data_IF_898488555505
#
_entry.id   IF_898488555505
#
_cell.length_a   1.000
_cell.length_b   1.000
_cell.length_c   1.000
_cell.angle_alpha   90.00
_cell.angle_beta   90.00
_cell.angle_gamma   90.00
#
_symmetry.space_group_name_H-M   'P 1'
#
loop_
_entity.id
_entity.type
_entity.pdbx_description
1 polymer ?
#
# COMPACT_ATOMS: atom_id res chain seq x y z
N UNK A 1 7.90 -20.02 5.45
CA UNK A 1 7.78 -20.38 4.31
C UNK A 1 8.57 -18.83 3.31
N UNK A 2 8.02 -17.65 3.56
CA UNK A 2 8.18 -17.37 2.23
C UNK A 2 10.14 -16.71 2.29
N UNK A 3 10.83 -16.55 3.55
CA UNK A 3 11.91 -16.87 3.34
C UNK A 3 12.58 -18.29 2.95
N UNK A 4 11.89 -19.64 3.51
CA UNK A 4 12.35 -20.70 3.12
C UNK A 4 12.31 -20.72 1.35
N UNK A 5 11.10 -20.54 0.58
CA UNK A 5 11.10 -20.09 -0.35
C UNK A 5 12.50 -19.48 -1.16
N UNK A 6 12.68 -18.27 -0.91
CA UNK A 6 13.75 -17.33 -1.10
C UNK A 6 15.12 -18.37 -0.81
N UNK A 7 15.45 -18.95 0.07
CA UNK A 7 16.76 -19.59 0.44
C UNK A 7 16.86 -20.74 -0.32
N UNK A 8 15.71 -21.62 -0.95
CA UNK A 8 15.93 -22.49 -1.88
C UNK A 8 15.95 -21.90 -3.30
N UNK A 9 15.11 -21.22 -4.11
CA UNK A 9 15.84 -20.63 -4.95
C UNK A 9 17.19 -19.93 -4.72
N UNK A 10 17.45 -19.40 -4.28
CA UNK A 10 19.16 -18.92 -3.79
C UNK A 10 20.05 -20.48 -3.66
N UNK A 11 19.92 -21.20 -3.53
CA UNK A 11 20.43 -22.71 -3.39
C UNK A 11 20.26 -23.49 -5.20
N UNK A 12 19.20 -22.98 -5.74
CA UNK A 12 18.95 -23.96 -7.12
C UNK A 12 19.21 -23.09 -8.13
N UNK A 13 19.71 -21.46 -7.88
CA UNK A 13 20.11 -21.28 -8.81
C UNK A 13 21.41 -20.51 -8.91
N UNK A 14 22.37 -20.74 -7.75
CA UNK A 14 23.52 -20.43 -7.27
C UNK A 14 23.65 -19.39 -7.11
N UNK A 15 22.43 -18.12 -6.76
CA UNK A 15 22.73 -16.97 -6.65
C UNK A 15 22.13 -16.58 -5.43
N UNK A 16 22.70 -15.85 -5.12
CA UNK A 16 23.18 -15.06 -3.23
C UNK A 16 21.46 -14.33 -3.65
N UNK A 17 20.86 -14.38 -2.78
CA UNK A 17 19.59 -13.65 -2.48
C UNK A 17 19.53 -13.17 -0.77
N UNK A 18 19.76 -12.33 -0.24
CA UNK A 18 19.79 -11.59 1.09
C UNK A 18 18.25 -10.83 1.47
N UNK A 19 18.11 -11.04 2.42
CA UNK A 19 16.42 -11.02 3.09
C UNK A 19 17.16 -9.45 3.95
N UNK A 20 15.91 -8.91 3.85
CA UNK A 20 15.60 -7.43 4.56
C UNK A 20 14.15 -7.53 5.29
N UNK A 21 14.26 -7.41 6.38
CA UNK A 21 12.59 -7.90 6.98
C UNK A 21 12.24 -6.44 7.74
N UNK A 22 11.31 -6.00 7.57
CA UNK A 22 10.90 -4.53 8.00
C UNK A 22 10.33 -4.53 9.35
N UNK A 23 10.65 -3.79 9.94
CA UNK A 23 10.10 -3.64 11.59
C UNK A 23 8.98 -2.31 10.73
N UNK A 24 7.34 -2.38 11.74
CA UNK A 24 6.55 -1.50 10.75
C UNK A 24 6.62 -0.35 11.89
N UNK A 25 7.32 0.27 13.13
CA UNK A 25 7.10 1.50 13.91
C UNK A 25 5.89 0.99 14.30
N UNK A 26 5.12 2.50 14.93
CA UNK A 26 4.02 2.83 15.89
C UNK A 26 3.48 3.57 13.90
N UNK A 27 3.00 2.87 12.83
CA UNK A 27 2.36 3.17 11.75
C UNK A 27 1.27 3.58 12.19
N UNK A 28 0.66 5.07 12.63
CA UNK A 28 -0.45 5.56 12.74
C UNK A 28 -0.99 5.84 11.28
N UNK A 29 -2.19 5.23 11.76
CA UNK A 29 -3.91 5.02 10.46
C UNK A 29 -4.88 5.25 11.50
N UNK A 30 -6.02 5.38 10.45
CA UNK A 30 -7.29 5.52 10.84
C UNK A 30 -7.95 4.75 11.18
N UNK A 31 -8.66 4.28 11.86
CA UNK A 31 -9.30 3.04 12.85
C UNK A 31 -10.29 2.60 11.68
N UNK A 32 -11.76 1.71 12.07
CA UNK A 32 -12.34 1.09 11.70
C UNK A 32 -13.92 2.02 11.48
N UNK A 33 -14.53 2.26 10.07
CA UNK A 33 -15.58 2.79 9.84
C UNK A 33 -16.34 1.78 10.05
N UNK A 34 -18.48 2.36 9.77
CA UNK A 34 -19.21 1.23 10.07
C UNK A 34 -18.98 0.54 8.72
N UNK A 35 -19.53 -0.83 8.94
CA UNK A 35 -19.81 -1.51 7.85
C UNK A 35 -20.85 -1.25 7.14
N UNK A 36 -21.16 -1.53 5.93
CA UNK A 36 -22.12 -1.37 5.17
C UNK A 36 -22.55 -3.16 4.27
N UNK A 37 -24.00 -2.75 4.20
CA UNK A 37 -24.21 -4.02 3.15
C UNK A 37 -23.52 -4.06 2.06
N UNK A 38 -22.87 -5.43 2.03
CA UNK A 38 -21.98 -5.68 0.80
C UNK A 38 -22.59 -5.76 -0.67
N UNK A 39 -22.28 -4.86 -1.84
CA UNK A 39 -23.08 -4.44 -2.85
C UNK A 39 -21.81 -5.21 -4.27
N UNK A 40 -22.35 -5.76 -5.02
CA UNK A 40 -22.27 -6.59 -6.22
C UNK A 40 -22.97 -5.13 -7.33
N UNK A 41 -21.83 -4.39 -7.91
CA UNK A 41 -22.37 -3.84 -9.01
C UNK A 41 -22.10 -4.37 -10.59
N UNK A 42 -22.94 -5.32 -10.85
CA UNK A 42 -22.89 -5.36 -12.49
C UNK A 42 -22.87 -4.04 -13.59
N UNK A 43 -21.86 -3.72 -13.91
CA UNK A 43 -21.59 -3.06 -14.79
C UNK A 43 -21.65 -3.34 -16.54
N UNK A 44 -22.87 -3.31 -17.14
CA UNK A 44 -22.53 -3.96 -18.78
C UNK A 44 -21.61 -3.08 -19.48
N UNK A 45 -20.76 -3.06 -20.78
CA UNK A 45 -20.08 -2.40 -21.24
C UNK A 45 -20.82 -1.50 -22.46
N UNK A 46 -20.98 -0.35 -22.34
CA UNK A 46 -21.51 -0.21 -24.00
C UNK A 46 -21.43 0.94 -24.22
N UNK A 47 -21.47 1.13 -25.83
CA UNK A 47 -21.20 1.85 -27.12
C UNK A 47 -21.47 3.58 -26.58
N UNK A 48 -20.95 4.54 -27.57
CA UNK A 48 -21.50 5.67 -27.25
C UNK A 48 -23.08 5.95 -27.64
N UNK A 49 -23.74 4.95 -28.50
CA UNK A 49 -25.32 4.92 -28.53
C UNK A 49 -26.11 4.44 -27.65
N UNK A 50 -25.30 3.56 -26.16
CA UNK A 50 -26.10 2.70 -25.10
C UNK A 50 -26.11 1.49 -25.90
N UNK A 51 -25.61 1.28 -27.01
CA UNK A 51 -25.57 -0.46 -27.47
C UNK A 51 -25.06 -1.03 -26.38
N UNK A 52 -25.23 -2.46 -26.06
CA UNK A 52 -24.31 -3.43 -25.18
C UNK A 52 -22.88 -3.70 -26.26
N UNK A 53 -22.10 -3.82 -25.73
CA UNK A 53 -20.79 -4.17 -26.11
C UNK A 53 -20.58 -5.67 -25.46
N UNK A 54 -20.22 -5.52 -23.91
CA UNK A 54 -20.12 -6.58 -23.32
C UNK A 54 -20.97 -6.47 -22.30
N UNK A 55 -21.56 -8.09 -21.69
CA UNK A 55 -22.39 -7.88 -20.70
C UNK A 55 -21.39 -7.63 -19.47
N UNK A 56 -22.03 -7.91 -18.08
CA UNK A 56 -21.52 -7.66 -17.08
C UNK A 56 -21.61 -8.99 -16.58
N UNK A 57 -21.00 -9.93 -15.99
CA UNK A 57 -20.64 -10.94 -15.09
C UNK A 57 -20.31 -10.92 -13.77
N UNK A 58 -20.67 -11.68 -13.11
CA UNK A 58 -20.37 -12.07 -11.82
C UNK A 58 -20.27 -13.69 -11.52
N UNK A 59 -19.48 -14.07 -10.92
CA UNK A 59 -19.01 -15.94 -10.37
C UNK A 59 -20.01 -16.13 -8.99
N UNK A 60 -21.24 -16.88 -8.78
CA UNK A 60 -21.51 -17.23 -7.58
C UNK A 60 -21.24 -18.34 -7.67
N UNK A 61 -21.44 -19.53 -6.39
CA UNK A 61 -21.43 -21.09 -6.10
C UNK A 61 -22.68 -21.23 -5.65
N UNK A 62 -23.73 -21.55 -6.60
CA UNK A 62 -24.73 -22.21 -5.65
C UNK A 62 -24.90 -23.40 -4.99
N UNK A 63 -25.28 -23.15 -3.61
CA UNK A 63 -25.57 -24.26 -3.30
C UNK A 63 -26.54 -24.05 -1.79
N UNK A 64 -27.22 -25.06 -0.87
CA UNK A 64 -28.00 -25.13 -0.21
C UNK A 64 -27.71 -24.97 1.32
N UNK A 65 -26.48 -25.11 1.21
CA UNK A 65 -25.87 -24.74 2.99
C UNK A 65 -25.35 -23.64 3.04
N UNK A 66 -25.00 -22.46 3.74
CA UNK A 66 -24.14 -21.15 3.60
C UNK A 66 -22.75 -21.93 3.96
N UNK A 67 -21.52 -21.56 3.30
CA UNK A 67 -20.56 -21.81 3.79
C UNK A 67 -19.70 -20.97 4.44
N UNK A 68 -18.50 -21.16 5.59
CA UNK A 68 -17.88 -19.77 6.65
C UNK A 68 -17.41 -18.80 5.47
N UNK A 69 -16.84 -19.40 4.05
CA UNK A 69 -15.94 -18.43 3.38
C UNK A 69 -16.07 -19.00 2.29
N UNK A 70 -15.92 -17.94 1.22
CA UNK A 70 -15.78 -17.69 -0.06
C UNK A 70 -14.78 -18.35 -0.71
N UNK A 71 -15.17 -19.15 -1.62
CA UNK A 71 -13.95 -19.82 -2.32
C UNK A 71 -13.05 -19.00 -3.48
N UNK A 72 -12.02 -19.05 -3.34
CA UNK A 72 -11.38 -18.05 -4.39
C UNK A 72 -12.03 -18.11 -5.94
N UNK A 73 -11.83 -16.80 -6.19
CA UNK A 73 -12.60 -16.20 -7.89
C UNK A 73 -14.08 -16.42 -7.93
N UNK A 74 -14.86 -16.71 -6.56
CA UNK A 74 -16.45 -16.58 -6.50
C UNK A 74 -16.88 -15.32 -5.66
N UNK A 75 -17.73 -14.25 -6.05
CA UNK A 75 -18.03 -13.19 -5.82
C UNK A 75 -18.90 -13.04 -4.66
N UNK A 76 -19.67 -14.36 -4.82
CA UNK A 76 -20.99 -14.40 -4.11
C UNK A 76 -21.35 -15.76 -3.85
N UNK A 77 -22.87 -16.16 -2.67
CA UNK A 77 -23.06 -17.73 -2.31
C UNK A 77 -25.07 -16.90 -3.64
N UNK A 78 -24.91 -18.02 -4.56
CA UNK A 78 -26.78 -18.29 -4.27
C UNK A 78 -26.96 -19.77 -3.41
N UNK A 79 -27.85 -19.05 -2.36
CA UNK A 79 -28.09 -20.28 -1.32
C UNK A 79 -29.63 -20.38 -2.05
N UNK A 80 -29.90 -21.48 -2.61
CA UNK A 80 -30.67 -21.84 -2.73
C UNK A 80 -32.06 -22.71 -1.98
N UNK A 81 -33.37 -22.22 -1.96
CA UNK A 81 -34.30 -22.69 -0.70
C UNK A 81 -34.63 -24.05 -1.06
N UNK A 82 -34.81 -24.73 0.23
CA UNK A 82 -34.73 -26.14 0.34
C UNK A 82 -35.81 -26.70 -0.89
N UNK A 83 -35.57 -27.88 -1.42
CA UNK A 83 -35.85 -28.50 -2.44
C UNK A 83 -36.37 -28.02 -3.78
N UNK A 84 -34.97 -26.87 -3.92
CA UNK A 84 -34.99 -26.30 -5.00
C UNK A 84 -34.06 -27.09 -5.96
N UNK A 85 -34.32 -27.13 -7.31
CA UNK A 85 -32.71 -27.33 -8.04
C UNK A 85 -31.89 -26.69 -7.99
N UNK A 86 -30.65 -27.37 -8.41
CA UNK A 86 -29.44 -26.36 -9.31
C UNK A 86 -29.73 -25.67 -10.80
N UNK A 87 -29.57 -24.51 -10.66
CA UNK A 87 -29.55 -23.63 -12.06
C UNK A 87 -28.88 -24.14 -13.20
N UNK A 88 -29.13 -24.16 -14.18
CA UNK A 88 -28.39 -24.72 -15.68
C UNK A 88 -28.15 -23.42 -16.33
N UNK A 89 -27.27 -24.28 -16.93
CA UNK A 89 -26.51 -22.99 -18.75
C UNK A 89 -27.87 -22.73 -19.17
N UNK A 90 -27.73 -21.53 -19.85
CA UNK A 90 -28.71 -20.99 -20.37
C UNK A 90 -30.16 -20.55 -19.86
N UNK A 91 -30.30 -20.62 -18.35
CA UNK A 91 -31.41 -20.45 -17.58
C UNK A 91 -31.39 -19.11 -17.53
N UNK A 92 -32.60 -18.52 -17.73
CA UNK A 92 -33.30 -16.93 -16.69
C UNK A 92 -33.76 -16.60 -15.57
N UNK A 93 -32.86 -15.90 -14.64
CA UNK A 93 -33.02 -16.02 -13.56
C UNK A 93 -33.43 -14.39 -12.95
N UNK A 94 -34.75 -14.24 -12.89
CA UNK A 94 -35.17 -13.19 -12.13
C UNK A 94 -34.87 -12.88 -10.47
N UNK A 95 -34.61 -11.27 -11.06
CA UNK A 95 -34.37 -10.79 -9.46
C UNK A 95 -34.76 -9.94 -9.47
N UNK A 96 -34.59 -8.88 -8.09
CA UNK A 96 -35.09 -8.19 -7.67
C UNK A 96 -33.46 -7.62 -6.89
N UNK A 97 -33.26 -6.30 -7.54
CA UNK A 97 -31.91 -5.78 -7.45
C UNK A 97 -32.14 -4.92 -6.21
N UNK A 98 -31.13 -4.07 -5.35
CA UNK A 98 -31.01 -3.29 -3.90
C UNK A 98 -31.93 -2.38 -4.51
N UNK A 99 -32.42 -1.95 -5.30
CA UNK A 99 -33.24 -0.69 -5.90
C UNK A 99 -34.75 -1.25 -6.27
N UNK A 100 -35.12 -2.62 -6.16
CA UNK A 100 -36.51 -2.63 -6.08
C UNK A 100 -36.35 -2.83 -7.70
N UNK A 101 -35.55 -2.95 -8.36
CA UNK A 101 -36.14 -2.90 -9.66
C UNK A 101 -35.92 -4.40 -10.69
N UNK A 102 -36.83 -5.11 -11.19
CA UNK A 102 -36.78 -6.11 -11.99
C UNK A 102 -35.58 -6.67 -12.67
N UNK A 103 -34.79 -7.80 -12.96
CA UNK A 103 -33.71 -7.93 -13.45
C UNK A 103 -33.65 -9.37 -13.69
N UNK A 104 -32.93 -9.72 -15.10
CA UNK A 104 -32.42 -10.98 -15.25
C UNK A 104 -31.74 -11.05 -15.82
N UNK A 105 -30.80 -12.01 -14.93
CA UNK A 105 -29.35 -12.64 -15.22
C UNK A 105 -29.67 -14.10 -15.94
N UNK A 106 -28.71 -13.83 -16.93
CA UNK A 106 -28.37 -15.31 -17.53
C UNK A 106 -27.23 -16.28 -17.34
N UNK A 107 -27.74 -17.61 -16.99
CA UNK A 107 -26.59 -18.14 -16.91
C UNK A 107 -25.56 -18.83 -17.66
N UNK A 108 -24.64 -17.83 -18.03
CA UNK A 108 -23.48 -18.66 -19.01
C UNK A 108 -22.67 -19.83 -18.85
N UNK A 109 -22.48 -19.71 -17.79
CA UNK A 109 -21.43 -21.43 -17.37
C UNK A 109 -21.99 -21.89 -16.34
N UNK A 110 -21.98 -23.41 -16.02
CA UNK A 110 -21.87 -23.87 -14.68
C UNK A 110 -21.14 -25.10 -14.41
N UNK A 111 -19.80 -25.08 -13.49
CA UNK A 111 -19.05 -26.20 -13.24
C UNK A 111 -18.28 -26.31 -12.02
N UNK A 112 -19.04 -27.64 -11.90
CA UNK A 112 -18.43 -27.71 -9.90
C UNK A 112 -19.55 -26.58 -8.85
N UNK A 113 -20.81 -26.35 -9.35
CA UNK A 113 -21.54 -25.62 -8.94
C UNK A 113 -21.43 -24.31 -8.52
N UNK A 114 -20.27 -23.41 -9.11
CA UNK A 114 -19.70 -22.50 -9.78
C UNK A 114 -20.31 -22.31 -11.14
N UNK A 115 -21.23 -21.08 -10.68
CA UNK A 115 -22.27 -20.41 -11.76
C UNK A 115 -21.48 -19.08 -12.30
N UNK A 116 -21.40 -18.72 -13.76
CA UNK A 116 -21.36 -17.49 -14.14
C UNK A 116 -22.52 -16.74 -14.59
N UNK A 117 -23.13 -15.57 -13.94
CA UNK A 117 -24.20 -15.06 -14.07
C UNK A 117 -23.96 -13.74 -14.96
N UNK A 118 -24.97 -13.52 -16.21
CA UNK A 118 -24.45 -12.65 -16.96
C UNK A 118 -26.12 -11.88 -16.81
N UNK A 119 -25.50 -10.30 -16.67
CA UNK A 119 -26.46 -8.98 -16.72
C UNK A 119 -26.32 -8.19 -18.25
N UNK A 120 -27.29 -7.99 -18.44
CA UNK A 120 -27.23 -6.87 -19.68
C UNK A 120 -27.56 -5.40 -19.41
N UNK A 121 -28.12 -5.49 -18.20
CA UNK A 121 -28.48 -4.07 -17.63
C UNK A 121 -28.03 -3.94 -16.29
N UNK A 122 -27.77 -2.39 -16.14
CA UNK A 122 -27.04 -2.47 -14.92
C UNK A 122 -27.76 -2.57 -13.77
N UNK A 123 -27.07 -3.62 -12.70
CA UNK A 123 -28.01 -4.09 -11.16
C UNK A 123 -26.87 -3.98 -10.13
N UNK A 124 -27.43 -3.94 -9.32
CA UNK A 124 -26.99 -3.85 -7.81
C UNK A 124 -27.48 -5.12 -6.73
N UNK A 125 -26.56 -5.81 -6.46
CA UNK A 125 -27.29 -6.92 -5.37
C UNK A 125 -26.36 -6.88 -4.13
N UNK A 126 -27.45 -7.05 -3.15
CA UNK A 126 -26.57 -7.07 -1.62
C UNK A 126 -27.46 -8.73 -1.43
N UNK A 127 -26.85 -9.11 -0.21
CA UNK A 127 -27.15 -10.39 0.74
C UNK A 127 -28.28 -10.10 0.74
N UNK A 128 -29.46 -11.22 0.49
CA UNK A 128 -30.68 -11.42 0.55
C UNK A 128 -31.37 -10.94 -0.71
N UNK A 129 -30.90 -9.79 -1.76
CA UNK A 129 -31.87 -10.64 -3.39
C UNK A 129 -32.19 -11.53 -3.84
N UNK A 130 -33.44 -11.79 -3.68
CA UNK A 130 -33.52 -13.08 -4.41
C UNK A 130 -33.69 -13.05 -5.91
N UNK A 131 -33.34 -14.58 -6.09
CA UNK A 131 -34.16 -14.50 -7.69
C UNK A 131 -34.88 -15.66 -7.94
N UNK A 132 -35.09 -16.06 -8.79
CA UNK A 132 -35.84 -17.60 -9.12
C UNK A 132 -36.02 -17.16 -10.82
N UNK A 133 -35.65 -18.70 -11.30
CA UNK A 133 -35.90 -18.97 -12.67
C UNK A 133 -37.42 -18.71 -13.49
N UNK A 134 -37.56 -18.24 -14.79
CA UNK A 134 -38.32 -17.88 -15.60
C UNK A 134 -39.36 -18.93 -15.92
N UNK A 135 -38.22 -20.39 -16.33
CA UNK A 135 -38.67 -21.40 -16.95
C UNK A 135 -39.01 -22.22 -15.76
N UNK A 136 -38.11 -22.66 -14.95
CA UNK A 136 -38.10 -23.71 -13.89
C UNK A 136 -38.22 -23.22 -12.05
N UNK A 137 -39.59 -22.95 -12.12
CA UNK A 137 -40.24 -22.49 -11.30
C UNK A 137 -39.40 -23.09 -9.68
N UNK A 138 -39.11 -24.01 -9.88
CA UNK A 138 -38.34 -24.56 -8.37
C UNK A 138 -36.96 -24.69 -8.96
N UNK A 139 -36.40 -23.52 -9.27
CA UNK A 139 -35.20 -22.94 -9.41
C UNK A 139 -35.37 -21.84 -8.61
N UNK A 140 -34.96 -21.48 -7.26
CA UNK A 140 -34.80 -20.36 -6.48
C UNK A 140 -33.82 -20.29 -5.49
N UNK A 141 -33.43 -18.91 -5.14
CA UNK A 141 -32.68 -18.87 -4.26
C UNK A 141 -32.15 -17.58 -3.79
N UNK A 142 -31.55 -16.75 -3.03
CA UNK A 142 -31.41 -15.61 -2.37
C UNK A 142 -29.51 -15.26 -2.55
N UNK A 143 -28.91 -14.45 -2.71
CA UNK A 143 -27.60 -14.11 -2.93
C UNK A 143 -27.12 -13.98 -1.30
N UNK A 144 -25.96 -14.40 -1.04
CA UNK A 144 -25.56 -14.28 0.27
C UNK A 144 -23.64 -14.37 0.23
N UNK A 145 -23.27 -14.58 1.20
CA UNK A 145 -21.63 -14.20 1.28
C UNK A 145 -20.94 -12.83 0.59
N UNK A 146 -22.07 -11.78 -0.13
CA UNK A 146 -21.61 -10.66 -0.25
C UNK A 146 -20.37 -9.98 0.37
N UNK A 147 -19.23 -9.97 0.51
CA UNK A 147 -18.79 -9.15 1.51
C UNK A 147 -19.01 -7.75 1.95
N UNK A 148 -19.11 -7.54 3.40
CA UNK A 148 -19.84 -6.14 3.43
C UNK A 148 -18.68 -5.25 2.97
N UNK A 149 -19.23 -3.73 2.33
CA UNK A 149 -18.40 -2.74 2.34
C UNK A 149 -18.18 -1.69 2.99
N UNK A 150 -17.42 -1.35 3.67
CA UNK A 150 -17.25 -0.11 4.13
C UNK A 150 -17.60 1.27 4.28
N UNK A 151 -18.27 1.98 4.51
CA UNK A 151 -18.86 3.32 4.32
C UNK A 151 -17.80 4.40 4.48
N UNK A 152 -17.04 5.08 3.68
CA UNK A 152 -16.19 6.15 3.68
C UNK A 152 -16.72 7.25 3.90
N UNK A 153 -15.93 8.25 4.79
CA UNK A 153 -16.47 9.47 5.10
C UNK A 153 -15.90 10.60 3.92
N UNK A 154 -17.10 11.40 3.55
CA UNK A 154 -17.00 12.09 2.41
C UNK A 154 -16.18 13.10 3.23
N UNK A 155 -15.38 13.84 2.64
CA UNK A 155 -14.79 15.44 3.19
C UNK A 155 -14.18 16.38 2.52
N UNK A 156 -14.58 17.63 2.55
CA UNK A 156 -14.47 18.70 1.50
C UNK A 156 -13.71 19.81 2.37
N UNK A 157 -13.07 20.57 1.44
CA UNK A 157 -12.43 21.88 2.43
C UNK A 157 -13.31 22.68 3.06
N UNK A 158 -12.79 22.65 4.99
CA UNK A 158 -13.96 23.70 5.26
C UNK A 158 -14.59 22.65 6.40
N UNK A 159 -14.55 21.13 6.16
CA UNK A 159 -15.33 20.18 6.74
C UNK A 159 -14.52 20.24 8.20
N UNK A 160 -15.32 19.82 9.35
CA UNK A 160 -14.51 19.06 10.46
C UNK A 160 -14.76 17.84 10.75
N UNK A 161 -13.54 17.24 10.72
CA UNK A 161 -13.19 15.80 11.43
C UNK A 161 -12.69 16.07 13.04
N UNK A 162 -13.31 14.67 13.55
CA UNK A 162 -13.23 14.96 14.91
C UNK A 162 -12.25 13.47 14.75
N UNK A 163 -10.95 13.34 15.23
CA UNK A 163 -9.78 12.13 15.36
C UNK A 163 -10.11 12.06 16.61
N UNK A 164 -10.99 11.10 17.16
CA UNK A 164 -11.28 10.53 18.82
C UNK A 164 -10.18 9.93 19.58
N UNK A 165 -10.27 9.86 20.35
CA UNK A 165 -8.96 9.20 21.39
C UNK A 165 -9.52 8.36 21.90
N UNK A 166 -10.80 7.70 21.83
CA UNK A 166 -11.57 6.67 21.85
C UNK A 166 -11.36 5.93 21.15
N UNK A 167 -11.27 4.17 21.01
CA UNK A 167 -11.58 3.48 20.23
C UNK A 167 -13.02 2.79 19.59
N UNK A 168 -13.07 2.92 18.26
CA UNK A 168 -14.26 2.33 17.88
C UNK A 168 -15.12 2.76 16.32
N UNK A 169 -15.77 2.25 15.29
CA UNK A 169 -15.88 3.00 14.35
C UNK A 169 -16.58 4.39 14.06
N UNK A 170 -15.11 4.84 13.03
CA UNK A 170 -15.65 5.90 12.97
C UNK A 170 -17.39 6.30 12.56
N UNK A 171 -17.36 7.71 11.43
CA UNK A 171 -19.27 7.84 11.13
C UNK A 171 -19.23 9.08 10.58
N UNK A 172 -20.22 9.60 9.77
CA UNK A 172 -20.24 10.80 9.06
C UNK A 172 -20.76 12.02 10.09
N UNK A 173 -20.81 13.03 10.00
CA UNK A 173 -21.20 14.48 10.37
C UNK A 173 -22.99 13.88 10.45
N UNK A 174 -22.98 14.35 11.56
CA UNK A 174 -24.37 13.80 11.97
C UNK A 174 -25.22 14.93 12.99
N UNK A 175 -26.37 15.67 12.56
CA UNK A 175 -27.19 16.82 13.44
C UNK A 175 -26.38 17.19 14.25
N UNK A 176 -25.68 17.98 13.15
CA UNK A 176 -24.85 18.87 13.82
C UNK A 176 -23.59 19.01 14.41
N UNK A 177 -23.23 17.01 14.36
CA UNK A 177 -21.88 16.73 15.31
C UNK A 177 -20.66 16.22 13.53
N UNK A 178 -19.26 17.10 14.01
CA UNK A 178 -18.49 16.60 12.76
C UNK A 178 -18.44 15.61 12.77
N UNK A 179 -18.29 15.00 11.12
CA UNK A 179 -17.16 13.71 10.91
C UNK A 179 -16.56 13.19 12.27
N UNK A 180 -16.03 11.66 12.36
CA UNK A 180 -15.11 11.44 13.19
C UNK A 180 -14.86 10.01 12.85
N UNK A 181 -13.57 9.66 13.23
CA UNK A 181 -12.58 8.86 12.53
C UNK A 181 -11.55 8.54 14.48
N UNK A 182 -11.19 6.90 14.67
CA UNK A 182 -10.23 7.12 15.63
C UNK A 182 -8.68 6.85 14.49
N UNK A 183 -8.07 6.33 15.84
CA UNK A 183 -6.38 5.78 14.76
C UNK A 183 -5.69 4.61 15.73
N UNK A 184 -4.96 4.19 15.25
CA UNK A 184 -4.29 3.08 15.83
C UNK A 184 -3.83 3.05 17.22
N UNK A 185 -2.84 4.55 17.15
CA UNK A 185 -2.18 4.51 17.82
C UNK A 185 -3.00 6.25 18.77
N UNK A 186 -3.84 6.33 19.62
CA UNK A 186 -4.60 7.60 20.09
C UNK A 186 -4.00 8.21 20.98
N UNK A 187 -2.49 7.69 21.77
CA UNK A 187 -1.48 8.16 22.81
C UNK A 187 -0.96 9.48 21.85
N UNK A 188 -1.27 9.32 20.69
CA UNK A 188 -0.69 10.34 19.55
C UNK A 188 -1.69 12.13 19.51
N UNK A 189 -3.01 11.81 19.59
CA UNK A 189 -3.66 13.10 20.06
C UNK A 189 -3.83 13.78 21.03
N UNK A 190 -3.40 13.56 22.21
CA UNK A 190 -3.12 14.42 23.19
C UNK A 190 -1.85 15.02 22.71
N UNK A 191 -1.24 14.68 22.14
CA UNK A 191 0.21 15.84 21.62
C UNK A 191 0.14 16.89 20.59
N UNK A 192 -1.11 16.67 19.62
CA UNK A 192 -1.14 17.49 18.60
C UNK A 192 -1.41 18.95 18.96
N UNK A 193 -0.61 20.01 18.78
CA UNK A 193 -0.97 21.24 19.71
C UNK A 193 -1.86 21.85 18.81
N UNK A 194 -2.25 22.76 18.87
CA UNK A 194 -3.58 23.25 17.93
C UNK A 194 -2.71 24.26 16.83
N UNK A 195 -2.99 24.31 15.65
CA UNK A 195 -2.32 24.52 14.21
C UNK A 195 -1.85 23.63 13.89
N UNK A 196 -1.27 22.35 14.35
CA UNK A 196 -0.82 21.31 13.96
C UNK A 196 -1.51 20.66 12.28
N UNK A 197 -0.26 20.34 11.65
CA UNK A 197 -0.62 20.10 10.75
C UNK A 197 -0.74 18.78 10.25
N UNK A 198 -2.06 17.74 10.20
CA UNK A 198 -2.16 16.42 9.90
C UNK A 198 -2.54 16.26 7.97
N UNK A 199 -1.82 15.32 8.03
CA UNK A 199 -2.05 14.66 6.60
C UNK A 199 -2.69 13.31 6.25
N UNK A 200 -3.16 12.76 5.51
CA UNK A 200 -4.08 11.56 5.95
C UNK A 200 -3.80 10.93 4.05
N UNK A 201 -3.69 9.71 4.04
CA UNK A 201 -3.58 8.91 3.04
C UNK A 201 -2.26 9.43 1.97
N UNK A 202 -1.17 9.30 2.37
CA UNK A 202 -0.75 9.85 1.55
C UNK A 202 -0.30 11.10 1.03
N UNK A 203 -1.20 12.42 2.35
CA UNK A 203 -1.14 13.67 1.87
C UNK A 203 -2.18 13.75 0.65
N UNK A 204 -3.34 12.93 0.39
CA UNK A 204 -4.49 13.35 -0.64
C UNK A 204 -5.61 14.01 0.23
N UNK A 205 -5.23 13.89 1.89
CA UNK A 205 -6.30 14.92 2.72
C UNK A 205 -5.24 15.81 3.68
N UNK A 206 -5.18 17.21 3.40
CA UNK A 206 -4.33 17.83 4.64
C UNK A 206 -5.66 18.43 5.35
N UNK A 207 -5.34 18.44 6.90
CA UNK A 207 -6.00 18.84 7.73
C UNK A 207 -5.49 20.00 8.88
N UNK A 208 -5.75 21.03 9.78
CA UNK A 208 -5.33 21.51 10.76
C UNK A 208 -5.88 21.42 12.34
N UNK A 209 -5.51 21.21 13.26
CA UNK A 209 -5.99 20.80 14.35
C UNK A 209 -6.44 22.14 14.95
N UNK A 210 -7.85 21.99 14.95
CA UNK A 210 -8.69 23.84 15.46
C UNK A 210 -8.41 23.85 16.85
N UNK A 211 -8.78 22.54 17.69
CA UNK A 211 -8.99 22.39 19.14
C UNK A 211 -8.64 20.97 19.80
N UNK A 212 -8.59 21.14 21.12
CA UNK A 212 -8.02 19.50 21.69
C UNK A 212 -9.87 19.81 22.38
N UNK A 213 -10.08 18.58 22.22
CA UNK A 213 -11.63 18.17 23.25
C UNK A 213 -11.14 17.16 23.89
N UNK A 214 -12.66 16.98 24.96
CA UNK A 214 -12.54 16.00 25.73
C UNK A 214 -12.56 14.25 25.25
N UNK A 215 -12.88 14.52 23.76
CA UNK A 215 -13.24 13.20 22.76
C UNK A 215 -11.88 13.01 21.84
N UNK A 216 -11.17 14.20 21.70
CA UNK A 216 -9.86 13.71 20.95
C UNK A 216 -9.74 15.53 20.21
N UNK A 217 -9.23 15.17 18.84
CA UNK A 217 -8.90 16.33 18.32
C UNK A 217 -9.63 16.95 17.39
N UNK A 218 -10.31 17.75 17.32
CA UNK A 218 -11.33 18.65 16.29
C UNK A 218 -10.17 18.97 14.94
N UNK A 219 -10.25 18.82 13.84
CA UNK A 219 -9.31 18.93 12.86
C UNK A 219 -10.38 19.60 11.72
N UNK A 220 -9.70 20.76 11.08
CA UNK A 220 -10.32 21.42 10.05
C UNK A 220 -9.64 20.75 8.13
N UNK A 221 -10.32 20.13 7.82
CA UNK A 221 -9.96 19.76 6.38
C UNK A 221 -9.31 21.00 5.58
N UNK A 222 -8.53 21.59 5.13
CA UNK A 222 -7.56 22.53 4.39
C UNK A 222 -7.53 21.90 2.80
N UNK A 223 -7.51 21.12 2.91
CA UNK A 223 -6.94 20.63 1.45
C UNK A 223 -7.68 19.16 0.83
N UNK A 224 -8.35 18.64 0.12
CA UNK A 224 -8.82 17.44 -0.69
C UNK A 224 -8.82 18.01 -2.55
N UNK A 225 -8.99 16.53 -3.00
CA UNK A 225 -9.28 16.95 -4.27
C UNK A 225 -10.66 17.55 -5.31
N UNK A 226 -10.84 18.45 -5.75
CA UNK A 226 -11.86 18.80 -6.72
C UNK A 226 -13.18 17.65 -6.20
N UNK A 227 -14.39 18.15 -5.70
CA UNK A 227 -15.16 17.27 -5.21
C UNK A 227 -14.98 16.38 -4.03
N UNK A 228 -14.20 16.77 -3.48
CA UNK A 228 -14.04 16.32 -1.85
C UNK A 228 -13.12 14.77 -1.94
N UNK A 229 -12.62 14.22 -0.66
CA UNK A 229 -11.91 12.64 -0.57
C UNK A 229 -13.09 12.18 -0.11
N UNK A 230 -12.34 10.73 -0.24
CA UNK A 230 -13.04 9.29 0.49
C UNK A 230 -11.87 8.69 1.32
N UNK A 231 -12.15 9.31 2.95
CA UNK A 231 -11.69 8.74 4.01
C UNK A 231 -12.19 7.41 3.95
N UNK A 232 -11.32 6.37 4.51
CA UNK A 232 -11.26 5.58 4.29
C UNK A 232 -10.61 4.41 5.95
N UNK A 233 -10.91 3.41 5.92
CA UNK A 233 -10.12 2.55 7.28
C UNK A 233 -8.62 2.52 6.99
N UNK A 234 -7.89 2.10 7.67
CA UNK A 234 -6.37 1.22 7.02
C UNK A 234 -4.97 2.98 6.80
N UNK A 235 -5.91 4.01 6.30
CA UNK A 235 -4.85 5.11 5.73
C UNK A 235 -4.08 5.96 6.81
N UNK A 236 -2.72 6.30 6.09
CA UNK A 236 -1.60 6.83 7.12
C UNK A 236 -2.02 7.89 7.72
N UNK A 237 -1.94 8.74 8.57
CA UNK A 237 -1.60 9.81 9.37
C UNK A 237 -0.50 10.06 9.27
N UNK A 238 -0.06 11.03 9.18
CA UNK A 238 1.07 11.89 8.92
C UNK A 238 0.90 13.08 10.01
N UNK A 239 2.39 13.65 10.71
CA UNK A 239 2.45 14.63 11.47
C UNK A 239 3.15 15.48 11.18
N UNK A 240 3.46 16.32 10.27
CA UNK A 240 4.71 16.82 9.63
C UNK A 240 5.43 18.02 10.72
N UNK A 241 6.66 17.70 10.88
CA UNK A 241 7.21 18.77 12.18
C UNK A 241 7.00 18.21 13.13
N UNK A 242 5.93 17.35 13.86
CA UNK A 242 5.90 16.92 14.92
C UNK A 242 6.64 16.18 15.74
N UNK A 243 7.51 15.96 16.63
CA UNK A 243 8.24 14.88 17.36
C UNK A 243 7.46 14.33 18.19
N UNK A 244 6.98 12.90 17.79
CA UNK A 244 6.15 12.39 18.80
C UNK A 244 6.68 11.06 19.66
N UNK A 245 6.55 11.62 21.32
CA UNK A 245 6.41 10.90 22.18
C UNK A 245 6.39 9.54 22.39
N UNK A 246 6.78 8.93 21.27
CA UNK A 246 6.77 6.96 20.80
C UNK A 246 7.69 6.25 20.89
N UNK A 247 7.51 5.26 21.95
CA UNK A 247 8.78 4.19 21.96
C UNK A 247 9.31 4.05 20.53
N UNK A 248 10.93 3.72 20.46
CA UNK A 248 11.49 3.83 19.31
C UNK A 248 11.35 2.58 18.49
N UNK A 249 10.87 1.07 19.27
CA UNK A 249 10.24 0.13 18.79
C UNK A 249 8.93 -0.21 19.66
N UNK A 250 7.69 -0.50 18.96
CA UNK A 250 6.58 -1.09 19.52
C UNK A 250 6.44 -2.25 19.73
N UNK A 251 5.60 -2.68 20.71
CA UNK A 251 5.64 -4.01 21.27
C UNK A 251 5.60 -5.27 20.01
N UNK A 252 4.79 -4.78 19.18
CA UNK A 252 4.65 -5.54 17.33
C UNK A 252 6.27 -5.66 17.09
N UNK A 253 6.88 -4.64 17.07
CA UNK A 253 8.69 -4.62 16.56
C UNK A 253 9.25 -5.80 17.67
N UNK A 254 9.36 -5.80 18.55
CA UNK A 254 9.61 -6.30 19.62
C UNK A 254 9.59 -7.97 19.35
N UNK A 255 7.99 -8.47 19.16
CA UNK A 255 7.65 -9.69 18.44
C UNK A 255 8.26 -10.00 17.27
N UNK A 256 7.90 -9.45 16.64
CA UNK A 256 8.85 -9.64 15.12
C UNK A 256 9.92 -9.98 14.94
N UNK A 257 10.69 -9.37 16.13
CA UNK A 257 12.23 -9.61 16.19
C UNK A 257 12.48 -11.15 16.03
N UNK A 258 11.50 -11.60 17.21
CA UNK A 258 11.98 -13.51 17.83
C UNK A 258 11.52 -13.88 16.17
N UNK A 259 11.03 -13.47 15.26
CA UNK A 259 10.76 -14.24 14.17
C UNK A 259 11.81 -13.44 13.03
N UNK A 260 12.77 -12.59 12.97
CA UNK A 260 13.37 -12.19 11.73
C UNK A 260 14.15 -12.50 12.04
N UNK A 261 14.87 -12.56 13.36
CA UNK A 261 16.85 -12.42 13.40
C UNK A 261 16.78 -14.38 12.99
N UNK A 262 16.28 -15.09 12.90
CA UNK A 262 16.81 -16.13 12.37
C UNK A 262 16.35 -16.76 10.95
N UNK A 263 15.57 -15.43 10.15
CA UNK A 263 15.49 -15.64 9.17
C UNK A 263 15.88 -14.43 7.73
N UNK A 264 16.62 -13.43 8.28
CA UNK A 264 16.78 -12.56 7.57
C UNK A 264 18.26 -12.12 7.79
N UNK A 265 18.62 -11.35 6.99
CA UNK A 265 19.92 -11.01 6.50
C UNK A 265 20.24 -9.42 7.74
N UNK A 266 18.84 -8.66 7.24
CA UNK A 266 18.82 -7.06 7.61
C UNK A 266 17.37 -6.89 7.74
N UNK A 267 17.93 -6.36 9.00
CA UNK A 267 16.53 -5.48 9.70
C UNK A 267 16.15 -4.00 8.69
N UNK A 268 15.20 -3.28 8.42
CA UNK A 268 14.52 -2.37 8.23
C UNK A 268 13.96 -2.08 9.38
N UNK A 269 14.19 -0.68 9.65
CA UNK A 269 14.31 0.41 10.84
C UNK A 269 13.30 1.04 10.65
N UNK A 270 12.10 0.77 10.11
CA UNK A 270 10.74 2.50 10.19
C UNK A 270 11.02 3.43 11.00
N UNK A 271 10.66 4.19 11.00
CA UNK A 271 10.28 6.44 11.69
C UNK A 271 11.45 6.36 12.74
N UNK A 272 12.88 5.92 12.17
CA UNK A 272 13.82 6.25 13.21
C UNK A 272 14.11 7.28 13.17
N UNK A 273 14.14 7.82 14.06
CA UNK A 273 14.16 9.71 14.48
C UNK A 273 15.10 10.56 14.61
N UNK A 274 15.92 9.52 16.06
CA UNK A 274 17.37 9.89 16.70
C UNK A 274 18.33 9.20 16.89
N UNK A 275 19.30 9.66 17.49
CA UNK A 275 20.47 8.52 18.14
C UNK A 275 19.65 7.91 19.05
N UNK A 276 18.62 8.10 19.95
CA UNK A 276 18.16 7.48 21.26
C UNK A 276 17.93 6.30 20.32
N UNK A 277 16.58 6.17 19.32
CA UNK A 277 16.27 5.54 18.76
C UNK A 277 16.90 4.37 18.05
N UNK A 278 17.91 4.84 17.51
CA UNK A 278 19.01 3.47 16.94
C UNK A 278 19.39 2.77 17.97
N UNK A 279 20.08 3.42 19.24
CA UNK A 279 20.46 2.62 20.59
C UNK A 279 19.56 1.58 21.05
N UNK A 280 18.21 2.41 20.87
CA UNK A 280 16.96 1.37 21.82
C UNK A 280 17.78 -0.20 20.49
N UNK A 281 17.68 0.19 19.46
CA UNK A 281 17.23 -0.87 18.28
C UNK A 281 18.45 -1.96 18.37
N UNK A 282 19.41 -1.49 18.56
CA UNK A 282 21.01 -1.79 18.24
C UNK A 282 20.74 -2.80 19.68
N UNK A 283 20.30 -2.10 20.85
CA UNK A 283 20.23 -2.70 22.64
C UNK A 283 18.99 -4.28 22.15
N UNK A 284 17.82 -3.64 21.87
CA UNK A 284 17.48 -4.57 21.28
C UNK A 284 17.28 -6.12 20.74
N UNK A 285 18.22 -5.90 19.34
CA UNK A 285 19.11 -7.31 18.73
C UNK A 285 19.87 -7.44 19.70
N UNK A 286 20.95 -7.22 20.52
CA UNK A 286 21.88 -7.52 21.46
C UNK A 286 21.34 -8.24 22.07
N UNK A 287 20.29 -7.98 22.89
CA UNK A 287 19.29 -9.14 23.62
C UNK A 287 18.87 -10.30 23.19
N UNK A 288 18.49 -10.58 21.78
CA UNK A 288 18.38 -11.14 21.23
C UNK A 288 19.35 -12.05 20.56
N UNK A 289 20.51 -11.53 20.51
CA UNK A 289 21.33 -12.45 19.91
C UNK A 289 21.57 -12.19 18.68
N UNK A 290 21.11 -11.15 17.66
CA UNK A 290 20.65 -10.43 16.34
C UNK A 290 21.78 -9.52 15.78
N UNK A 291 22.96 -9.87 16.77
CA UNK A 291 24.00 -9.03 16.51
C UNK A 291 24.48 -9.03 14.60
N UNK A 292 23.98 -10.04 14.05
CA UNK A 292 24.64 -10.55 12.96
C UNK A 292 23.93 -9.74 11.75
N UNK A 293 22.33 -9.27 11.61
CA UNK A 293 22.09 -8.51 10.89
C UNK A 293 22.34 -7.29 10.83
N UNK A 294 22.11 -6.94 9.68
CA UNK A 294 22.95 -4.98 9.30
C UNK A 294 21.28 -4.30 9.71
N UNK A 295 21.33 -2.92 9.83
CA UNK A 295 20.69 -2.73 10.40
C UNK A 295 20.13 -1.35 9.30
N UNK A 296 19.14 -1.31 8.10
CA UNK A 296 18.84 -0.41 7.35
C UNK A 296 17.87 0.64 8.07
N UNK A 297 18.58 1.99 8.33
CA UNK A 297 17.68 3.12 8.62
C UNK A 297 17.02 3.09 7.78
N UNK A 298 15.71 3.95 8.36
CA UNK A 298 14.29 4.19 6.97
C UNK A 298 14.31 5.76 7.35
N UNK A 299 14.71 6.68 7.01
CA UNK A 299 14.89 7.95 6.73
C UNK A 299 13.25 8.73 6.19
N UNK A 300 12.33 8.23 7.09
CA UNK A 300 11.01 8.30 6.74
C UNK A 300 10.15 9.98 7.32
N UNK A 301 11.28 10.54 8.38
CA UNK A 301 10.68 11.73 8.47
C UNK A 301 11.25 12.81 8.45
N UNK A 302 11.08 14.13 8.71
CA UNK A 302 11.47 15.63 8.80
C UNK A 302 12.55 15.42 10.12
N UNK A 303 11.98 14.90 11.22
CA UNK A 303 12.99 14.95 12.68
C UNK A 303 14.12 13.67 12.41
N UNK A 304 13.58 12.54 11.43
CA UNK A 304 14.97 11.68 10.54
C UNK A 304 15.50 12.19 10.10
N UNK A 305 15.70 12.62 9.20
CA UNK A 305 16.46 13.81 8.41
C UNK A 305 17.34 15.05 8.76
N UNK A 306 16.89 15.27 9.68
CA UNK A 306 17.32 16.40 10.74
C UNK A 306 18.75 16.04 11.60
N UNK A 307 17.97 15.16 12.43
CA UNK A 307 18.86 14.07 13.17
C UNK A 307 19.69 12.89 12.63
N UNK A 308 20.27 13.11 11.53
CA UNK A 308 20.48 12.06 10.08
C UNK A 308 21.67 11.77 10.81
N UNK A 309 22.84 12.51 11.05
CA UNK A 309 24.51 12.76 11.45
C UNK A 309 24.34 11.70 12.56
N UNK A 310 23.80 11.95 13.48
CA UNK A 310 23.73 11.26 15.10
C UNK A 310 23.02 10.18 14.85
N UNK A 311 22.32 9.53 13.92
CA UNK A 311 21.80 8.50 13.73
C UNK A 311 22.59 7.55 13.07
N UNK A 312 23.48 7.85 12.40
CA UNK A 312 24.26 7.44 11.68
C UNK A 312 25.94 6.86 12.79
N UNK A 313 25.99 8.22 13.26
CA UNK A 313 27.19 7.95 14.42
C UNK A 313 26.81 7.30 15.73
N UNK A 314 25.12 6.79 16.24
CA UNK A 314 24.92 5.85 16.96
C UNK A 314 25.26 4.47 16.64
N UNK A 315 24.89 4.08 15.17
CA UNK A 315 25.53 2.62 14.88
C UNK A 315 26.61 2.26 14.79
N UNK A 316 27.56 3.59 13.94
CA UNK A 316 28.86 3.12 13.16
C UNK A 316 29.72 2.50 14.34
N UNK A 317 30.69 1.23 13.73
CA UNK A 317 31.27 0.50 14.58
C UNK A 317 30.52 -0.62 15.38
N UNK A 318 29.36 -0.40 15.68
CA UNK A 318 28.49 -1.29 16.25
C UNK A 318 27.98 -2.51 15.57
N UNK A 319 27.54 -2.21 14.43
CA UNK A 319 26.39 -3.21 13.76
C UNK A 319 26.54 -2.86 12.37
N UNK A 320 26.54 -3.60 10.91
CA UNK A 320 26.48 -3.36 9.84
C UNK A 320 25.21 -2.49 9.46
N UNK A 321 25.46 -1.21 8.49
CA UNK A 321 24.86 -0.51 8.61
C UNK A 321 24.73 -0.09 7.21
N UNK A 322 23.05 0.51 6.93
CA UNK A 322 22.59 1.26 5.65
C UNK A 322 21.51 1.97 5.88
N UNK A 323 20.96 2.87 4.70
CA UNK A 323 20.19 4.34 4.93
C UNK A 323 19.21 3.70 3.48
N UNK A 324 18.08 4.10 4.04
CA UNK A 324 16.81 4.03 2.93
C UNK A 324 16.16 5.53 2.74
N UNK A 325 16.38 5.18 1.50
CA UNK A 325 15.44 6.81 1.03
C UNK A 325 14.03 6.66 1.43
N UNK A 326 13.61 7.04 2.19
CA UNK A 326 11.60 6.36 2.06
C UNK A 326 11.16 6.80 1.51
N UNK A 327 11.00 7.68 0.32
CA UNK A 327 10.49 8.90 0.01
C UNK A 327 9.14 8.91 -0.21
N UNK A 328 8.38 8.10 0.03
CA UNK A 328 6.68 7.86 0.31
C UNK A 328 6.72 8.55 1.81
N UNK A 329 6.65 7.93 2.81
CA UNK A 329 6.34 9.16 4.09
C UNK A 329 7.30 10.49 3.85
N UNK A 330 8.25 10.01 3.51
CA UNK A 330 9.46 11.28 3.84
C UNK A 330 8.67 12.51 2.92
N UNK A 331 7.69 12.12 1.79
CA UNK A 331 7.83 13.21 0.99
C UNK A 331 6.20 13.78 1.61
N UNK A 332 5.76 13.59 2.95
CA UNK A 332 4.45 13.62 3.30
C UNK A 332 5.39 14.81 4.22
N UNK A 333 6.29 14.45 5.09
CA UNK A 333 6.23 14.90 5.98
C UNK A 333 7.63 16.37 5.87
N UNK A 334 8.59 16.58 4.84
CA UNK A 334 9.06 17.66 4.13
C UNK A 334 8.77 18.28 2.59
N UNK A 335 7.22 17.81 1.84
CA UNK A 335 6.83 18.46 1.03
C UNK A 335 7.72 17.85 -0.45
N UNK A 336 6.60 17.36 -1.46
CA UNK A 336 7.27 17.10 -2.65
C UNK A 336 8.52 17.83 -3.15
N UNK A 337 8.78 19.57 -3.10
CA UNK A 337 9.51 20.50 -3.33
C UNK A 337 11.02 20.28 -2.49
N UNK A 338 10.72 20.20 -1.67
CA UNK A 338 11.69 19.61 -0.49
C UNK A 338 12.43 18.57 -0.71
N UNK A 339 11.76 17.50 -1.25
CA UNK A 339 11.94 15.88 -1.24
C UNK A 339 13.45 15.78 -2.47
N UNK A 340 13.20 16.55 -3.12
CA UNK A 340 14.12 16.58 -4.17
C UNK A 340 15.73 16.44 -3.73
N UNK A 341 15.80 17.73 -2.86
CA UNK A 341 17.19 18.62 -2.19
C UNK A 341 17.12 17.55 -1.19
N UNK A 342 16.35 17.03 -0.50
CA UNK A 342 16.36 16.05 0.72
C UNK A 342 17.05 14.71 0.28
N UNK A 343 16.89 14.07 -0.29
CA UNK A 343 17.09 13.07 -1.22
C UNK A 343 18.51 13.08 -1.38
N UNK A 344 19.49 13.89 -1.94
CA UNK A 344 20.44 14.73 -2.45
C UNK A 344 21.40 14.85 -1.06
N UNK A 345 20.73 15.32 -0.41
CA UNK A 345 21.64 15.85 1.61
C UNK A 345 22.00 14.19 2.02
N UNK A 346 20.85 13.14 1.79
CA UNK A 346 20.57 11.98 2.37
C UNK A 346 21.96 11.20 1.73
N UNK A 347 21.74 10.82 0.56
CA UNK A 347 23.03 11.01 -0.20
C UNK A 347 24.71 11.22 0.09
N UNK A 348 24.88 12.58 0.00
CA UNK A 348 25.78 12.85 0.25
C UNK A 348 26.60 12.58 2.01
N UNK A 349 25.47 13.05 3.42
CA UNK A 349 25.82 12.35 4.34
C UNK A 349 26.37 10.99 4.13
N UNK A 350 25.87 9.67 3.48
CA UNK A 350 25.52 8.09 3.56
C UNK A 350 27.04 8.05 2.83
N UNK A 351 27.14 8.40 1.55
CA UNK A 351 28.52 8.70 0.93
C UNK A 351 29.73 9.08 2.10
N UNK A 352 29.92 10.03 3.28
CA UNK A 352 30.65 10.60 3.79
C UNK A 352 30.76 9.64 4.96
N UNK A 353 29.73 9.04 5.23
CA UNK A 353 29.55 8.23 6.35
C UNK A 353 30.62 6.89 6.38
N UNK A 354 30.24 6.59 4.60
CA UNK A 354 30.96 5.20 4.12
C UNK A 354 29.49 4.05 4.29
N UNK A 355 28.33 4.55 4.09
CA UNK A 355 27.49 3.95 4.39
C UNK A 355 26.30 3.53 3.02
N UNK A 356 26.00 2.52 2.87
CA UNK A 356 25.13 1.94 1.50
C UNK A 356 23.36 2.60 1.78
N UNK A 357 23.39 3.16 0.29
CA UNK A 357 21.92 3.88 0.58
C UNK A 357 21.07 2.94 -0.02
N UNK A 358 20.00 2.54 -0.40
CA UNK A 358 18.87 2.07 -0.26
C UNK A 358 17.92 3.34 -1.24
N UNK A 359 18.02 3.62 -2.33
CA UNK A 359 16.98 4.27 -3.45
C UNK A 359 15.23 3.64 -3.35
N UNK A 360 14.32 4.42 -2.01
CA UNK A 360 13.48 3.55 -1.92
C UNK A 360 11.97 4.19 -2.50
N UNK A 361 11.19 3.91 -2.72
CA UNK A 361 9.60 3.86 -2.61
C UNK A 361 9.42 4.65 -4.16
N UNK A 362 8.36 4.07 -4.90
CA UNK A 362 7.65 4.65 -6.21
C UNK A 362 8.81 4.66 -7.30
N UNK A 363 9.76 3.99 -7.05
CA UNK A 363 11.01 3.58 -8.12
C UNK A 363 10.01 2.50 -9.47
N UNK A 364 9.80 2.87 -10.64
CA UNK A 364 9.10 2.03 -11.44
C UNK A 364 7.26 1.37 -11.08
N UNK A 365 6.66 2.15 -10.44
CA UNK A 365 5.56 1.66 -9.46
C UNK A 365 4.15 1.73 -10.52
N UNK A 366 4.26 2.39 -11.80
CA UNK A 366 3.11 2.41 -12.46
C UNK A 366 3.61 1.22 -13.21
N UNK A 367 4.74 0.69 -13.64
CA UNK A 367 5.03 -0.59 -14.18
C UNK A 367 4.93 -1.55 -13.73
N UNK A 368 5.40 -1.57 -12.54
CA UNK A 368 4.86 -2.66 -11.20
C UNK A 368 4.12 -3.05 -11.15
N UNK A 369 3.00 -2.23 -10.80
CA UNK A 369 1.47 -2.37 -10.52
C UNK A 369 0.84 -2.68 -11.90
N UNK A 370 0.68 -1.68 -12.98
CA UNK A 370 -0.26 -1.95 -14.51
C UNK A 370 0.85 -2.72 -15.25
N UNK A 371 1.92 -2.79 -15.67
CA UNK A 371 2.63 -3.01 -17.12
C UNK A 371 2.37 -1.63 -17.76
N UNK A 372 2.84 -0.28 -17.57
CA UNK A 372 3.01 0.76 -18.04
C UNK A 372 3.93 1.53 -17.10
N UNK A 373 4.67 2.35 -18.19
CA UNK A 373 5.88 2.94 -17.85
C UNK A 373 5.64 4.70 -18.24
N UNK A 374 5.76 5.21 -17.42
CA UNK A 374 5.82 6.58 -17.55
C UNK A 374 7.45 7.33 -17.49
N UNK A 375 7.33 8.87 -18.28
CA UNK A 375 8.54 9.39 -18.65
C UNK A 375 9.14 9.97 -17.29
N UNK A 376 8.50 10.03 -16.32
CA UNK A 376 9.19 10.62 -14.70
C UNK A 376 10.07 9.45 -14.19
N UNK A 377 9.14 7.85 -13.99
CA UNK A 377 9.44 6.63 -13.47
C UNK A 377 11.08 6.11 -14.47
N UNK A 378 11.01 6.56 -15.89
CA UNK A 378 12.74 6.17 -16.29
C UNK A 378 13.46 6.92 -15.49
N UNK A 379 13.39 8.53 -15.65
CA UNK A 379 14.18 9.15 -15.13
C UNK A 379 14.20 9.11 -13.40
N UNK A 380 13.23 8.60 -12.98
CA UNK A 380 13.33 8.28 -11.27
C UNK A 380 14.35 7.22 -11.23
N UNK A 381 14.34 5.89 -11.89
CA UNK A 381 15.35 4.80 -11.87
C UNK A 381 16.49 4.94 -12.62
N UNK A 382 16.74 5.94 -13.46
CA UNK A 382 18.01 6.69 -14.07
C UNK A 382 19.02 7.46 -13.10
N UNK A 383 18.18 7.63 -11.82
CA UNK A 383 18.84 8.58 -11.01
C UNK A 383 19.45 7.73 -9.71
N UNK A 384 18.25 6.77 -9.86
CA UNK A 384 18.82 5.39 -8.60
C UNK A 384 19.89 4.93 -8.86
N UNK A 385 21.04 4.90 -10.28
CA UNK A 385 22.63 4.38 -9.86
C UNK A 385 23.21 5.26 -9.21
N UNK A 386 22.42 6.21 -8.19
CA UNK A 386 23.36 7.13 -7.51
C UNK A 386 24.03 6.60 -5.92
N UNK A 387 22.53 5.55 -6.05
CA UNK A 387 22.80 4.76 -4.80
C UNK A 387 23.57 3.52 -5.18
N UNK A 388 23.72 2.61 -3.88
CA UNK A 388 24.30 1.05 -3.73
C UNK A 388 23.01 0.28 -4.25
N UNK A 389 21.94 0.42 -3.71
CA UNK A 389 20.70 -0.30 -4.16
C UNK A 389 19.59 0.76 -4.49
N UNK A 390 18.13 0.16 -5.20
CA UNK A 390 17.45 0.62 -5.66
C UNK A 390 15.97 -0.67 -5.13
N UNK A 391 15.37 0.12 -4.47
CA UNK A 391 14.04 -1.09 -3.86
C UNK A 391 12.74 -0.49 -5.19
N UNK A 392 11.77 -1.54 -5.45
CA UNK A 392 11.08 -2.21 -6.43
C UNK A 392 9.56 -2.25 -5.55
N UNK A 393 8.85 -1.91 -5.57
CA UNK A 393 7.41 -2.27 -4.58
C UNK A 393 7.22 -3.93 -5.60
N UNK A 394 5.91 -4.39 -4.32
CA UNK A 394 5.15 -5.97 -5.27
C UNK A 394 4.47 -5.28 -6.42
N UNK A 395 4.07 -6.35 -7.63
CA UNK A 395 2.94 -5.90 -8.51
C UNK A 395 2.90 -7.30 -9.12
N UNK A 396 2.20 -7.51 -10.02
CA UNK A 396 2.19 -8.69 -11.05
C UNK A 396 2.68 -8.31 -12.07
N UNK A 397 3.49 -6.98 -12.31
CA UNK A 397 4.44 -7.31 -13.70
C UNK A 397 5.90 -6.61 -12.60
N UNK A 398 5.92 -7.25 -11.84
CA UNK A 398 7.61 -7.26 -10.47
C UNK A 398 8.95 -7.87 -11.70
N UNK A 399 8.43 -8.63 -12.47
CA UNK A 399 9.52 -9.36 -12.96
C UNK A 399 10.11 -8.38 -14.05
N UNK A 400 9.05 -7.94 -15.02
CA UNK A 400 9.10 -6.84 -15.65
C UNK A 400 9.94 -5.22 -15.47
N UNK A 401 9.76 -5.13 -14.30
CA UNK A 401 10.19 -3.83 -12.96
C UNK A 401 11.46 -4.32 -13.36
N UNK A 402 11.83 -5.33 -12.84
CA UNK A 402 13.30 -6.11 -12.41
C UNK A 402 14.24 -5.62 -13.39
N UNK A 403 13.87 -6.48 -14.53
CA UNK A 403 14.73 -6.46 -16.12
C UNK A 403 14.35 -5.02 -16.56
N UNK A 404 13.62 -4.09 -16.60
CA UNK A 404 13.54 -2.96 -17.24
C UNK A 404 14.26 -1.65 -15.98
N UNK A 405 14.41 -2.24 -14.86
CA UNK A 405 15.84 -1.56 -14.49
C UNK A 405 17.45 -1.68 -14.05
N UNK A 406 17.46 -3.42 -14.22
CA UNK A 406 18.58 -3.69 -14.70
C UNK A 406 19.21 -3.14 -15.80
N UNK A 407 18.02 -3.09 -16.99
CA UNK A 407 19.10 -2.16 -17.95
C UNK A 407 19.04 -0.94 -17.99
N UNK A 408 18.20 -0.16 -17.31
CA UNK A 408 18.55 1.29 -16.96
C UNK A 408 19.76 1.85 -16.07
N UNK A 409 19.57 0.94 -15.50
CA UNK A 409 21.29 0.95 -14.37
C UNK A 409 22.25 0.44 -14.89
N UNK A 410 22.41 -0.78 -15.67
CA UNK A 410 23.57 -0.71 -16.48
C UNK A 410 23.55 0.00 -17.39
N UNK A 411 22.84 0.81 -18.33
CA UNK A 411 23.32 2.17 -19.15
C UNK A 411 23.65 3.07 -18.06
N UNK A 412 23.34 3.52 -17.39
CA UNK A 412 23.59 4.36 -16.38
C UNK A 412 25.09 4.57 -15.68
N UNK A 413 25.48 3.50 -15.37
CA UNK A 413 26.67 3.14 -14.38
C UNK A 413 27.85 4.11 -14.84
N UNK A 414 27.95 3.73 -16.28
CA UNK A 414 29.42 4.38 -16.99
C UNK A 414 29.11 5.97 -16.83
N UNK A 415 28.00 6.61 -16.94
CA UNK A 415 27.31 7.88 -16.88
C UNK A 415 27.79 8.76 -15.69
N UNK A 416 27.43 7.81 -14.71
CA UNK A 416 27.59 7.96 -13.32
C UNK A 416 28.02 7.34 -11.99
N UNK A 417 28.73 7.62 -11.45
CA UNK A 417 29.61 6.49 -10.05
C UNK A 417 28.99 7.43 -8.82
N UNK A 418 28.03 7.14 -8.23
CA UNK A 418 27.43 7.77 -7.02
C UNK A 418 27.10 9.59 -7.49
N UNK A 419 27.94 10.55 -6.76
CA UNK A 419 27.62 12.08 -7.27
C UNK A 419 28.44 12.23 -8.34
N UNK A 420 29.65 11.36 -9.16
CA UNK A 420 30.49 11.92 -9.78
C UNK A 420 30.06 11.82 -11.15
N UNK A 421 29.78 12.47 -12.00
CA UNK A 421 29.91 12.27 -13.97
C UNK A 421 31.03 11.45 -14.03
N UNK A 422 31.18 10.72 -15.09
CA UNK A 422 32.04 9.50 -15.23
C UNK A 422 33.01 10.39 -16.43
N UNK A 423 32.21 11.17 -16.97
CA UNK A 423 32.83 12.36 -18.39
C UNK A 423 33.09 11.25 -19.53
N UNK A 424 32.94 10.14 -19.41
CA UNK A 424 33.55 9.01 -20.72
C UNK A 424 32.99 9.36 -21.81
N UNK A 425 33.73 8.75 -22.97
CA UNK A 425 33.54 8.90 -23.97
C UNK A 425 32.31 8.56 -24.56
N UNK A 426 31.84 9.73 -25.47
CA UNK A 426 30.22 9.58 -25.59
C UNK A 426 30.05 8.73 -27.11
N UNK A 427 29.42 7.87 -27.17
CA UNK A 427 29.07 7.32 -28.17
C UNK A 427 27.38 7.84 -28.90
N UNK A 428 27.69 9.07 -29.05
CA UNK A 428 26.69 9.75 -29.85
C UNK A 428 26.31 8.99 -31.50
N UNK A 429 24.90 8.75 -31.40
CA UNK A 429 24.20 7.99 -32.36
C UNK A 429 24.69 6.93 -32.67
N UNK A 430 25.45 5.82 -32.13
CA UNK A 430 25.63 4.61 -32.39
C UNK A 430 24.30 4.04 -32.20
N UNK A 431 23.68 3.29 -33.17
CA UNK A 431 22.53 2.30 -33.49
C UNK A 431 22.56 1.00 -32.55
N UNK A 432 23.66 0.70 -31.96
CA UNK A 432 23.86 -0.49 -31.61
C UNK A 432 24.14 -0.63 -29.93
N UNK A 433 23.65 -1.49 -29.45
CA UNK A 433 23.93 -1.77 -28.51
C UNK A 433 25.07 -1.54 -27.32
N UNK A 434 24.90 -0.40 -26.29
CA UNK A 434 26.13 -0.76 -25.69
C UNK A 434 27.00 -2.39 -25.34
N UNK A 435 28.18 -1.74 -25.81
CA UNK A 435 28.97 -3.51 -25.39
C UNK A 435 28.54 -3.91 -23.87
N UNK A 436 28.68 -5.27 -23.92
CA UNK A 436 28.03 -5.66 -22.51
C UNK A 436 29.41 -5.56 -21.11
N UNK A 437 30.55 -5.13 -21.84
CA UNK A 437 31.71 -4.86 -20.81
C UNK A 437 32.71 -3.36 -21.68
N UNK A 438 32.57 -2.58 -20.78
CA UNK A 438 33.58 -1.30 -21.23
C UNK A 438 35.05 -1.52 -20.59
N UNK A 439 36.16 -1.20 -21.22
CA UNK A 439 37.59 -1.16 -21.05
C UNK A 439 37.42 -0.26 -20.11
N UNK A 440 38.16 -1.05 -18.89
CA UNK A 440 38.53 -0.31 -17.41
C UNK A 440 38.97 0.89 -18.12
N UNK A 441 38.86 2.39 -17.45
CA UNK A 441 39.50 3.41 -17.59
C UNK A 441 40.76 3.51 -17.52
N UNK A 442 41.60 3.76 -18.21
CA UNK A 442 42.95 3.96 -17.80
C UNK A 442 43.38 4.25 -16.80
N UNK A 443 44.29 3.33 -15.95
CA UNK A 443 45.19 3.35 -15.05
C UNK A 443 45.95 4.70 -14.50
#
# INVERSE_FOLDING_TARGET
RLAEQVRTASRDTGQPCRILADLAGHKIRTGPLPDAPGVIHLRPERDRLGRLLEPARMTAMACHQASSSLPSGVDCLLLLVSGSAMPQQGEDLLCHDARGKERVLVVERVENEVITLQATQGCYFTAGNRCQSRRRRHVQGYFAGIPQSVVPLHLEIGDSLLLQSQGGPGGPALNGRPARISCTVPEVIPQLPIGQQVWVDDGKIAAVVLEQTSEGALLRITKTKPGGARLLPDRGLNFPGLALELPALSAKDLDDLGTIIPLADLVGFSFVENAGNMRSMLEALRQRQGEHLGVIAKIETASAFHHLPEILLAALGRQPMGVMIARGDLAVEVGPERLAEVQEEILWLAEAAHLPVIWATQVLEQLTKKGVISRPEFTDAAMGVRAECVMLNKGPYAVEAVHTLNDILTRMQAHQHKKFSQLRALHWGATEEPPDQWPEPPR
#
